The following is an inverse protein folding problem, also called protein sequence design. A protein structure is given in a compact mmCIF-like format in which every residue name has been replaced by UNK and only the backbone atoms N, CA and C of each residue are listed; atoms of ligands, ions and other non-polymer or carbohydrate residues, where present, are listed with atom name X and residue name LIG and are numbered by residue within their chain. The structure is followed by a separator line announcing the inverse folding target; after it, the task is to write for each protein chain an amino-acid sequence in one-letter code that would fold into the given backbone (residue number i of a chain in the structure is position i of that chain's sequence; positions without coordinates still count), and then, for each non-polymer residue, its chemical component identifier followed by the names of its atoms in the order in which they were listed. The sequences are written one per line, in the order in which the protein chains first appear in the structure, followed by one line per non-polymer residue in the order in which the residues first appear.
data_IF_937372674582
#
_entry.id   IF_937372674582
#
_cell.length_a   1.000
_cell.length_b   1.000
_cell.length_c   1.000
_cell.angle_alpha   90.00
_cell.angle_beta   90.00
_cell.angle_gamma   90.00
#
_symmetry.space_group_name_H-M   'P 1'
#
loop_
_entity.id
_entity.type
_entity.pdbx_description
1 polymer ?
#
# COMPACT_ATOMS: atom_id res chain seq x y z
N UNK A 1 11.58 11.54 -8.48
CA UNK A 1 10.41 11.15 -8.09
C UNK A 1 10.38 11.15 -6.46
N UNK A 2 9.84 12.07 -5.57
CA UNK A 2 9.79 11.70 -4.13
C UNK A 2 8.26 11.27 -4.26
N UNK A 3 7.48 10.70 -3.16
CA UNK A 3 6.39 10.53 -2.72
C UNK A 3 5.43 11.11 -2.60
N UNK A 4 5.79 12.75 -2.78
CA UNK A 4 5.05 13.93 -2.95
C UNK A 4 4.61 14.03 -4.56
N UNK A 5 5.80 13.77 -5.10
CA UNK A 5 5.57 13.82 -6.64
C UNK A 5 4.38 12.74 -6.88
N UNK A 6 4.68 11.46 -6.86
CA UNK A 6 3.77 10.33 -6.66
C UNK A 6 2.46 10.90 -6.24
N UNK A 7 2.28 11.53 -5.03
CA UNK A 7 0.84 11.32 -5.18
C UNK A 7 0.07 12.84 -5.55
N UNK A 8 0.68 13.83 -6.32
CA UNK A 8 0.26 14.87 -7.11
C UNK A 8 -0.01 14.03 -8.29
N UNK A 9 0.93 13.03 -8.84
CA UNK A 9 0.98 12.38 -10.20
C UNK A 9 -0.20 11.36 -10.45
N UNK A 10 -0.95 10.50 -8.57
CA UNK A 10 -1.52 10.09 -8.61
C UNK A 10 -3.31 10.53 -8.56
N UNK A 11 -3.21 11.93 -8.16
CA UNK A 11 -4.34 12.82 -8.05
C UNK A 11 -4.87 13.32 -9.67
N UNK A 12 -3.82 13.53 -10.58
CA UNK A 12 -4.54 13.31 -12.10
C UNK A 12 -5.69 12.65 -12.40
N UNK A 13 -5.53 11.09 -11.66
CA UNK A 13 -6.45 10.26 -12.43
C UNK A 13 -7.57 9.67 -11.28
N UNK A 14 -7.59 10.63 -10.05
CA UNK A 14 -8.72 10.11 -8.66
C UNK A 14 -9.90 11.56 -9.23
N UNK A 15 -10.76 10.71 -8.31
CA UNK A 15 -12.07 11.24 -8.47
C UNK A 15 -11.97 12.54 -7.71
N UNK A 16 -13.15 13.17 -8.04
CA UNK A 16 -13.14 14.40 -7.12
C UNK A 16 -13.46 14.42 -5.40
N UNK A 17 -13.11 15.02 -4.73
CA UNK A 17 -13.25 14.24 -3.07
C UNK A 17 -14.43 14.73 -2.67
N UNK A 18 -15.44 15.62 -3.19
CA UNK A 18 -16.96 15.96 -3.23
C UNK A 18 -17.86 14.54 -3.59
N UNK A 19 -17.15 13.37 -4.32
CA UNK A 19 -18.04 12.61 -5.13
C UNK A 19 -18.60 11.97 -4.00
N UNK A 20 -20.06 11.42 -4.09
CA UNK A 20 -20.40 10.37 -2.73
C UNK A 20 -19.95 9.40 -2.77
N UNK A 21 -19.53 9.35 -1.41
CA UNK A 21 -19.19 7.69 -0.77
C UNK A 21 -17.56 7.83 -1.27
N UNK A 22 -16.79 8.60 -1.75
CA UNK A 22 -15.31 8.64 -1.73
C UNK A 22 -14.44 7.97 -1.23
N UNK A 23 -14.77 8.73 0.18
CA UNK A 23 -13.61 8.10 1.21
C UNK A 23 -13.75 6.70 1.39
N UNK A 24 -15.47 5.90 1.57
CA UNK A 24 -15.73 4.46 1.61
C UNK A 24 -14.93 3.51 0.13
N UNK A 25 -15.23 4.06 -1.08
CA UNK A 25 -14.33 3.76 -2.22
C UNK A 25 -12.92 3.72 -2.25
N UNK A 26 -12.35 4.81 -1.68
CA UNK A 26 -10.89 4.79 -1.25
C UNK A 26 -10.26 3.38 -0.18
N UNK A 27 -11.15 3.24 0.74
CA UNK A 27 -10.72 2.29 1.88
C UNK A 27 -11.08 1.18 1.26
N UNK A 28 -12.36 0.54 0.85
CA UNK A 28 -12.87 -0.54 -0.05
C UNK A 28 -11.57 -1.28 -1.04
N UNK A 29 -11.33 0.04 -2.22
CA UNK A 29 -10.28 -0.37 -3.08
C UNK A 29 -9.06 -0.61 -2.40
N UNK A 30 -8.42 0.07 -1.19
CA UNK A 30 -7.46 -0.59 -0.64
C UNK A 30 -7.05 -2.04 -0.69
N UNK A 31 -8.68 -2.07 0.01
CA UNK A 31 -8.45 -3.62 0.69
C UNK A 31 -8.69 -4.82 -0.79
N UNK A 32 -9.30 -4.11 -1.26
CA UNK A 32 -10.16 -4.77 -3.42
C UNK A 32 -8.42 -5.13 -3.47
N UNK A 33 -7.39 -4.20 -3.88
CA UNK A 33 -5.57 -4.14 -4.47
C UNK A 33 -5.13 -5.14 -3.57
N UNK A 34 -5.12 -4.99 -1.92
CA UNK A 34 -4.66 -5.92 -0.88
C UNK A 34 -5.26 -7.48 -1.63
N UNK A 35 -6.35 -7.85 -1.56
CA UNK A 35 -6.86 -9.00 -1.67
C UNK A 35 -6.04 -9.64 -2.91
N UNK A 36 -6.34 -8.77 -4.18
CA UNK A 36 -5.71 -9.23 -5.51
C UNK A 36 -4.14 -9.64 -5.29
N UNK A 37 -3.23 -9.00 -4.31
CA UNK A 37 -1.94 -9.72 -4.68
C UNK A 37 -1.88 -10.71 -3.42
N UNK A 38 -3.06 -11.38 -2.22
CA UNK A 38 -3.40 -12.10 -1.98
C UNK A 38 -3.49 -13.21 -2.68
N UNK A 39 -4.74 -13.28 -3.93
CA UNK A 39 -4.67 -13.93 -4.73
C UNK A 39 -3.64 -14.41 -5.46
N UNK A 40 -2.61 -13.65 -5.51
CA UNK A 40 -2.04 -14.19 -6.79
C UNK A 40 -0.96 -15.07 -6.47
N UNK A 41 -0.55 -15.02 -4.77
CA UNK A 41 -0.22 -15.59 -4.13
C UNK A 41 -0.28 -17.06 -3.86
N UNK A 42 -2.70 -17.25 -3.54
CA UNK A 42 -2.76 -18.31 -3.34
C UNK A 42 -2.89 -18.91 -4.29
N UNK A 43 -2.95 -18.43 -5.80
CA UNK A 43 -2.65 -19.48 -6.87
C UNK A 43 -1.28 -19.51 -7.12
N UNK A 44 -0.07 -19.25 -7.09
CA UNK A 44 0.95 -19.86 -7.66
C UNK A 44 1.23 -20.82 -5.84
N UNK A 45 0.60 -20.75 -4.39
CA UNK A 45 0.87 -22.06 -4.13
C UNK A 45 0.23 -22.85 -4.67
N UNK A 46 -1.29 -22.84 -5.37
CA UNK A 46 -1.99 -23.61 -5.71
C UNK A 46 -1.62 -24.43 -7.21
N UNK A 47 -1.06 -23.67 -7.89
CA UNK A 47 -0.57 -24.48 -9.38
C UNK A 47 0.84 -24.20 -9.77
N UNK A 48 1.37 -23.83 -8.77
CA UNK A 48 2.99 -23.65 -8.79
C UNK A 48 3.77 -24.34 -7.98
N UNK A 49 3.21 -24.63 -6.65
CA UNK A 49 4.28 -25.20 -5.48
C UNK A 49 4.90 -24.64 -4.86
N UNK A 50 4.77 -23.02 -4.70
CA UNK A 50 5.88 -22.18 -4.45
C UNK A 50 7.22 -21.97 -4.85
N UNK A 51 6.99 -22.69 -6.30
CA UNK A 51 8.38 -22.51 -7.10
C UNK A 51 8.73 -21.20 -7.19
N UNK A 52 9.51 -20.28 -6.76
CA UNK A 52 9.90 -18.80 -7.40
C UNK A 52 10.42 -18.41 -8.51
N UNK A 53 10.93 -19.55 -9.13
CA UNK A 53 11.00 -19.55 -10.37
C UNK A 53 9.70 -18.98 -11.86
N UNK A 54 8.75 -19.58 -11.21
CA UNK A 54 7.08 -19.19 -11.70
C UNK A 54 6.50 -17.97 -11.06
N UNK A 55 6.79 -17.29 -9.95
CA UNK A 55 5.92 -16.24 -9.18
C UNK A 55 5.87 -15.30 -10.64
N UNK A 56 4.63 -15.30 -10.65
CA UNK A 56 4.34 -13.73 -11.68
C UNK A 56 4.54 -12.49 -10.62
N UNK A 57 5.45 -12.43 -11.02
CA UNK A 57 6.21 -11.08 -10.49
C UNK A 57 6.08 -9.87 -10.89
N UNK A 58 5.59 -9.82 -12.39
CA UNK A 58 4.96 -8.66 -12.69
C UNK A 58 3.78 -8.31 -12.47
N UNK A 59 2.69 -9.32 -12.60
CA UNK A 59 1.35 -9.39 -11.87
C UNK A 59 0.96 -8.67 -10.51
N UNK A 60 2.01 -9.16 -9.91
CA UNK A 60 2.46 -8.76 -8.36
C UNK A 60 2.69 -7.29 -8.46
N UNK A 61 3.44 -7.03 -9.20
CA UNK A 61 4.24 -5.57 -9.24
C UNK A 61 2.92 -4.66 -9.61
N UNK A 62 2.00 -5.27 -10.55
CA UNK A 62 1.08 -4.52 -10.32
C UNK A 62 -0.02 -3.81 -9.75
N UNK A 63 -0.35 -5.52 -8.77
CA UNK A 63 -1.39 -5.01 -7.72
C UNK A 63 -0.70 -4.17 -6.60
N UNK A 64 0.56 -4.16 -6.24
CA UNK A 64 0.72 -3.16 -5.47
C UNK A 64 1.76 -2.33 -5.79
N UNK A 65 1.08 -1.49 -7.20
CA UNK A 65 1.07 -0.26 -7.86
C UNK A 65 0.16 0.57 -7.34
N UNK A 66 -1.17 -0.27 -7.48
CA UNK A 66 -2.75 -0.11 -7.15
C UNK A 66 -3.21 0.01 -5.88
N UNK A 67 -2.54 -0.85 -5.03
CA UNK A 67 -2.17 -0.70 -3.65
C UNK A 67 -1.65 0.80 -3.32
N UNK A 68 -0.58 1.20 -3.77
CA UNK A 68 0.18 2.08 -3.88
C UNK A 68 -0.55 3.91 -4.29
N UNK A 69 -1.18 3.53 -5.18
CA UNK A 69 -2.20 4.77 -5.72
C UNK A 69 -3.25 4.91 -4.76
N UNK A 70 -3.89 3.78 -4.37
CA UNK A 70 -5.31 3.99 -3.36
C UNK A 70 -4.63 4.55 -2.18
N UNK A 71 -3.23 3.89 -1.46
CA UNK A 71 -2.69 4.64 -0.30
C UNK A 71 -2.59 5.90 -0.55
N UNK A 72 -1.99 6.90 -1.88
CA UNK A 72 -1.49 8.17 -1.97
C UNK A 72 -2.52 9.00 -2.03
N UNK A 73 -3.75 8.54 -2.81
CA UNK A 73 -5.21 9.32 -3.06
C UNK A 73 -5.98 9.19 -1.80
N UNK A 74 -5.94 8.20 -0.81
CA UNK A 74 -6.39 7.93 0.94
C UNK A 74 -6.06 8.81 1.63
N UNK A 75 -4.51 9.08 1.63
CA UNK A 75 -3.65 10.15 2.07
C UNK A 75 -4.04 11.73 2.03
N UNK A 76 -4.17 11.73 0.25
CA UNK A 76 -4.58 13.09 0.08
C UNK A 76 -6.04 13.50 0.90
N UNK A 77 -6.84 12.37 0.47
CA UNK A 77 -8.36 12.63 1.19
C UNK A 77 -8.37 12.75 2.80
N UNK A 78 -7.14 12.97 3.67
CA UNK A 78 -7.21 13.13 4.33
C UNK A 78 -6.36 14.15 4.89
N UNK A 79 -5.99 15.05 3.94
CA UNK A 79 -5.30 16.00 3.83
C UNK A 79 -3.60 15.85 4.56
N UNK A 80 -2.82 14.76 4.12
CA UNK A 80 -2.01 14.28 4.83
C UNK A 80 -0.72 14.31 3.63
N UNK A 81 0.45 14.50 3.54
CA UNK A 81 1.30 14.07 2.57
C UNK A 81 1.76 12.53 2.82
N UNK A 82 1.93 12.02 1.78
CA UNK A 82 2.69 10.64 1.46
C UNK A 82 4.09 10.71 1.68
N UNK A 83 4.50 11.57 1.53
CA UNK A 83 6.23 11.76 2.29
C UNK A 83 6.40 11.71 3.73
N UNK A 84 5.38 12.63 4.64
CA UNK A 84 5.81 13.09 5.82
C UNK A 84 5.53 11.25 6.73
N UNK A 85 4.20 10.42 5.84
CA UNK A 85 3.53 9.34 6.28
C UNK A 85 4.99 8.12 6.20
N UNK A 86 5.71 8.17 5.25
CA UNK A 86 6.36 7.07 5.17
C UNK A 86 8.24 8.21 5.91
N UNK A 87 8.24 9.25 6.20
CA UNK A 87 9.30 9.48 6.45
C UNK A 87 8.64 9.01 8.48
N UNK A 88 7.92 8.95 8.91
CA UNK A 88 7.79 8.79 10.06
C UNK A 88 7.32 7.40 10.16
N UNK A 89 6.73 6.63 9.29
CA UNK A 89 7.27 5.23 9.44
C UNK A 89 8.03 4.90 9.22
N UNK A 90 9.49 5.23 8.58
CA UNK A 90 10.90 4.80 8.90
C UNK A 90 11.26 5.15 10.48
N UNK A 91 11.35 6.46 10.31
CA UNK A 91 11.93 6.89 11.95
C UNK A 91 10.78 5.55 13.02
N UNK A 92 9.74 5.20 12.79
CA UNK A 92 9.33 4.41 13.91
C UNK A 92 10.02 2.82 14.01
N UNK A 93 10.07 2.39 12.95
CA UNK A 93 11.00 1.48 12.30
C UNK A 93 12.56 1.29 13.01
N UNK A 94 13.38 2.31 12.64
CA UNK A 94 14.19 2.73 12.68
C UNK A 94 14.57 2.43 14.46
N UNK A 95 13.77 2.85 14.67
CA UNK A 95 13.53 3.42 16.46
C UNK A 95 13.31 1.90 17.25
N UNK A 96 12.49 1.19 16.41
CA UNK A 96 12.09 -0.52 17.30
C UNK A 96 13.38 -1.66 16.87
N UNK A 97 14.18 -0.67 15.77
CA UNK A 97 15.37 -1.49 15.62
C UNK A 97 16.30 -1.22 16.49
N UNK A 98 16.72 -0.41 17.08
CA UNK A 98 17.43 0.14 17.84
C UNK A 98 17.35 -0.46 19.72
N UNK A 99 16.19 -0.45 19.88
CA UNK A 99 15.58 -1.05 21.13
C UNK A 99 15.12 -2.79 20.73
N UNK A 100 15.47 -3.18 19.58
CA UNK A 100 15.76 -4.86 20.11
C UNK A 100 14.37 -5.49 19.77
N UNK A 101 13.06 -4.56 19.51
CA UNK A 101 11.91 -4.85 19.45
C UNK A 101 11.28 -5.36 18.43
N UNK A 102 11.76 -5.63 17.25
CA UNK A 102 11.52 -5.71 15.90
C UNK A 102 10.02 -7.21 15.54
N UNK A 103 10.65 -8.39 16.74
CA UNK A 103 9.60 -9.36 16.97
C UNK A 103 8.63 -8.73 18.01
N UNK A 104 6.91 -8.88 17.99
CA UNK A 104 6.16 -8.56 18.63
C UNK A 104 5.22 -8.00 18.03
N UNK A 105 3.56 -8.28 19.17
CA UNK A 105 2.24 -8.23 18.67
C UNK A 105 1.86 -7.07 18.96
N UNK A 106 1.45 -5.93 17.80
CA UNK A 106 0.33 -5.38 18.03
C UNK A 106 0.70 -3.84 19.14
N UNK A 107 -0.08 -2.69 17.89
CA UNK A 107 -0.35 -1.81 18.05
C UNK A 107 0.56 -0.15 18.61
N UNK A 108 1.17 -0.10 19.93
CA UNK A 108 1.84 0.31 20.84
C UNK A 108 2.62 0.45 20.53
N UNK A 109 4.14 0.44 19.37
CA UNK A 109 5.06 0.22 19.20
C UNK A 109 5.94 1.58 18.58
#
# INVERSE_FOLDING_TARGET
MDLDDYQRGALRTAASRDKKNELLHLVLGLVGESGEIAEKFKKWVRDCDSDESRLDRAGIAKELGDVLWYVATLADYLDLSLDDIAAANLAKLASRQNRGVLSGSGDDR
#
